data_IF_682304115496
#
_entry.id   IF_682304115496
#
_cell.length_a   1.000
_cell.length_b   1.000
_cell.length_c   1.000
_cell.angle_alpha   90.00
_cell.angle_beta   90.00
_cell.angle_gamma   90.00
#
_symmetry.space_group_name_H-M   'P 1'
#
loop_
_entity.id
_entity.type
_entity.pdbx_description
1 polymer ?
#
# COMPACT_ATOMS: atom_id res chain seq x y z
N UNK A 1 1.66 -2.57 -54.32
CA UNK A 1 0.71 -3.42 -53.43
C UNK A 1 1.19 -4.06 -52.48
N UNK A 2 2.70 -4.39 -52.29
CA UNK A 2 2.94 -4.72 -51.04
C UNK A 2 3.21 -3.96 -50.13
N UNK A 3 4.25 -2.80 -50.42
CA UNK A 3 4.57 -2.08 -49.31
C UNK A 3 3.48 -1.94 -47.98
N UNK A 4 2.34 -1.62 -48.74
CA UNK A 4 0.99 -1.22 -47.99
C UNK A 4 0.67 -1.84 -47.29
N UNK A 5 0.95 -3.79 -47.60
CA UNK A 5 0.44 -4.64 -46.71
C UNK A 5 1.36 -4.54 -45.54
N UNK A 6 2.76 -4.38 -45.79
CA UNK A 6 3.98 -4.89 -44.98
C UNK A 6 3.74 -3.51 -43.49
N UNK A 7 3.18 -2.51 -44.32
CA UNK A 7 3.32 -1.23 -43.12
C UNK A 7 2.19 -1.33 -42.48
N UNK A 8 0.88 -2.22 -42.96
CA UNK A 8 -0.16 -2.33 -42.05
C UNK A 8 0.04 -3.53 -40.92
N UNK A 9 0.80 -4.40 -41.50
CA UNK A 9 1.09 -5.44 -40.48
C UNK A 9 2.45 -5.51 -39.56
N UNK A 10 3.08 -4.50 -39.75
CA UNK A 10 4.12 -3.75 -38.59
C UNK A 10 3.36 -3.18 -37.91
N UNK A 11 2.58 -1.79 -38.25
CA UNK A 11 1.27 -1.28 -37.39
C UNK A 11 0.41 -1.99 -36.15
N UNK A 12 0.10 -3.25 -37.02
CA UNK A 12 -0.80 -3.84 -36.17
C UNK A 12 -0.14 -4.65 -34.99
N UNK A 13 1.00 -5.09 -35.36
CA UNK A 13 1.89 -5.79 -34.13
C UNK A 13 2.59 -4.89 -33.33
N UNK A 14 2.72 -3.43 -33.43
CA UNK A 14 3.35 -2.35 -32.63
C UNK A 14 1.70 -2.45 -31.75
N UNK A 15 0.68 -2.08 -32.52
CA UNK A 15 -1.01 -2.01 -31.67
C UNK A 15 -0.86 -3.21 -30.31
N UNK A 16 -0.69 -3.92 -31.29
CA UNK A 16 -1.11 -5.86 -30.54
C UNK A 16 0.28 -5.84 -29.37
N UNK A 17 1.21 -5.28 -29.41
CA UNK A 17 2.78 -5.45 -28.33
C UNK A 17 1.99 -4.17 -27.06
N UNK A 18 1.75 -3.14 -27.90
CA UNK A 18 1.40 -2.38 -27.04
C UNK A 18 -0.12 -2.46 -25.77
N UNK A 19 -0.95 -2.77 -26.73
CA UNK A 19 -1.96 -3.80 -25.63
C UNK A 19 -1.74 -4.57 -25.19
N UNK A 20 -0.87 -5.86 -25.12
CA UNK A 20 -0.58 -6.62 -24.44
C UNK A 20 0.05 -5.84 -23.28
N UNK A 21 1.33 -5.17 -23.46
CA UNK A 21 2.12 -4.97 -22.42
C UNK A 21 1.19 -3.87 -21.20
N UNK A 22 0.29 -3.39 -21.75
CA UNK A 22 -0.53 -2.51 -21.06
C UNK A 22 -1.33 -3.72 -19.92
N UNK A 23 -2.14 -4.39 -20.58
CA UNK A 23 -3.05 -5.30 -19.72
C UNK A 23 -2.12 -6.07 -19.17
N UNK A 24 -0.57 -6.71 -19.41
CA UNK A 24 0.36 -6.93 -18.39
C UNK A 24 0.74 -6.48 -17.11
N UNK A 25 0.96 -4.98 -17.44
CA UNK A 25 0.62 -3.80 -16.69
C UNK A 25 -0.01 -3.40 -15.43
N UNK A 26 -1.08 -3.98 -16.20
CA UNK A 26 -2.57 -3.97 -15.24
C UNK A 26 -2.74 -4.77 -14.37
N UNK A 27 -2.02 -6.27 -14.87
CA UNK A 27 -2.73 -7.15 -14.06
C UNK A 27 -1.69 -7.36 -12.48
N UNK A 28 -0.51 -6.13 -13.05
CA UNK A 28 0.84 -6.00 -11.43
C UNK A 28 0.02 -5.44 -10.45
N UNK A 29 -1.20 -4.56 -10.90
CA UNK A 29 -1.58 -3.70 -9.85
C UNK A 29 -2.69 -5.04 -9.46
N UNK A 30 -2.77 -5.85 -9.41
CA UNK A 30 -4.26 -6.47 -9.44
C UNK A 30 -3.89 -7.55 -8.71
N UNK A 31 -2.26 -8.38 -8.29
CA UNK A 31 -2.54 -9.46 -7.41
C UNK A 31 -2.87 -9.45 -5.98
N UNK A 32 -3.57 -8.17 -5.20
CA UNK A 32 -4.06 -7.81 -4.35
C UNK A 32 -5.42 -7.70 -4.06
N UNK A 33 -6.28 -7.82 -4.77
CA UNK A 33 -7.16 -6.96 -5.25
C UNK A 33 -8.62 -8.34 -5.01
N UNK A 34 -9.04 -8.71 -3.62
CA UNK A 34 -9.90 -9.33 -3.30
C UNK A 34 -11.03 -8.20 -2.73
N UNK A 35 -12.02 -7.85 -3.75
CA UNK A 35 -12.95 -6.57 -3.27
C UNK A 35 -14.19 -7.16 -2.62
N UNK A 36 -14.25 -7.30 -1.37
CA UNK A 36 -15.96 -7.07 -1.14
C UNK A 36 -15.89 -6.37 0.05
N UNK A 37 -16.38 -5.13 -0.83
CA UNK A 37 -17.22 -4.09 -0.59
C UNK A 37 -18.88 -4.69 -0.29
N UNK A 38 -19.40 -4.71 0.77
CA UNK A 38 -20.91 -5.20 0.57
C UNK A 38 -20.92 -4.92 1.97
N UNK A 39 -22.33 -3.86 2.27
CA UNK A 39 -22.94 -3.78 2.99
C UNK A 39 -23.23 -3.98 4.62
N UNK A 40 -23.42 -3.15 5.44
CA UNK A 40 -24.36 -3.61 6.81
C UNK A 40 -24.82 -4.60 7.00
N UNK A 41 -24.26 -5.48 8.30
CA UNK A 41 -25.04 -6.46 9.20
C UNK A 41 -23.95 -6.12 10.42
N UNK A 42 -24.24 -5.88 11.32
CA UNK A 42 -24.21 -6.36 13.13
C UNK A 42 -24.12 -8.00 13.00
N UNK A 43 -22.78 -8.06 13.03
CA UNK A 43 -22.27 -9.52 13.87
C UNK A 43 -20.71 -9.57 14.41
N UNK A 44 -21.13 -9.28 15.37
CA UNK A 44 -19.06 -9.81 15.70
C UNK A 44 -18.49 -10.34 14.79
N UNK A 45 -18.30 -10.29 13.67
CA UNK A 45 -16.49 -10.83 13.16
C UNK A 45 -15.66 -10.03 13.18
N UNK A 46 -14.41 -10.37 13.34
CA UNK A 46 -13.65 -9.85 13.57
C UNK A 46 -12.79 -9.12 12.63
N UNK A 47 -13.10 -7.85 13.00
CA UNK A 47 -12.39 -6.46 11.84
C UNK A 47 -10.87 -6.62 11.94
N UNK A 48 -10.87 -7.17 10.78
CA UNK A 48 -9.68 -7.22 10.01
C UNK A 48 -9.08 -5.78 9.80
N UNK A 49 -7.95 -5.63 10.30
CA UNK A 49 -7.85 -4.04 9.25
C UNK A 49 -6.23 -4.79 8.72
N UNK A 50 -6.16 -4.57 7.44
CA UNK A 50 -5.04 -4.46 6.41
C UNK A 50 -3.67 -3.67 7.33
N UNK A 51 -2.47 -4.34 6.87
CA UNK A 51 -1.28 -3.41 7.31
C UNK A 51 -0.91 -2.15 6.10
N UNK A 52 -1.40 -1.03 6.31
CA UNK A 52 -0.66 0.24 5.21
C UNK A 52 0.50 -0.36 3.99
N UNK A 53 1.64 -0.81 5.17
CA UNK A 53 2.78 -1.11 4.03
C UNK A 53 2.92 -2.51 3.53
N UNK A 54 2.04 -3.64 3.98
CA UNK A 54 2.47 -5.15 3.30
C UNK A 54 0.92 -5.43 3.44
N UNK A 55 -0.20 -5.29 3.36
CA UNK A 55 -1.33 -5.30 2.97
C UNK A 55 -1.50 -6.47 3.41
N UNK A 56 -1.17 -6.87 4.94
CA UNK A 56 -1.22 -8.13 5.84
C UNK A 56 -2.08 -8.10 6.62
N UNK A 57 -3.50 -8.65 6.43
CA UNK A 57 -4.48 -8.79 7.20
C UNK A 57 -4.22 -8.84 8.83
N UNK A 58 -4.49 -7.62 9.83
CA UNK A 58 -4.09 -7.40 11.17
C UNK A 58 -5.24 -8.51 12.11
N UNK A 59 -4.90 -9.50 13.05
CA UNK A 59 -5.93 -10.01 13.62
C UNK A 59 -5.98 -8.84 15.09
N UNK A 60 -6.77 -9.41 15.60
CA UNK A 60 -7.24 -8.53 17.04
C UNK A 60 -5.85 -8.52 17.90
N UNK A 61 -5.12 -8.07 18.46
CA UNK A 61 -4.28 -8.06 19.16
C UNK A 61 -2.79 -7.21 18.47
N UNK A 62 -3.04 -7.74 16.93
CA UNK A 62 -1.75 -7.53 16.21
C UNK A 62 -1.64 -5.88 15.80
N UNK A 63 -0.92 -5.21 15.81
CA UNK A 63 -0.88 -3.59 15.73
C UNK A 63 0.21 -2.92 14.88
N UNK A 64 0.25 -2.13 14.32
CA UNK A 64 1.34 -1.63 13.51
C UNK A 64 2.32 -0.60 14.37
N UNK A 65 3.55 -1.15 13.98
CA UNK A 65 4.19 -0.02 15.24
C UNK A 65 4.27 1.52 14.48
N UNK A 66 4.01 2.49 15.29
CA UNK A 66 4.55 3.63 14.61
C UNK A 66 4.91 4.41 15.90
N UNK A 67 5.37 5.54 15.59
CA UNK A 67 5.95 6.75 16.33
C UNK A 67 5.38 8.02 16.10
N UNK A 68 4.55 8.96 17.09
CA UNK A 68 3.55 10.13 17.28
C UNK A 68 4.69 11.18 17.74
N UNK A 69 4.90 12.56 16.44
CA UNK A 69 5.13 13.44 16.73
C UNK A 69 4.53 14.46 17.34
N UNK A 70 4.45 15.21 18.44
CA UNK A 70 3.40 15.78 19.27
C UNK A 70 3.63 17.22 19.44
N UNK A 71 4.48 17.81 18.16
CA UNK A 71 4.51 19.08 17.72
C UNK A 71 3.67 20.09 17.17
N UNK A 72 2.72 20.53 17.49
CA UNK A 72 1.93 21.53 17.20
C UNK A 72 0.59 21.00 16.94
N UNK A 73 -0.32 21.86 16.03
CA UNK A 73 -1.38 21.32 15.83
C UNK A 73 -1.81 20.29 14.72
N UNK A 74 -0.77 20.29 14.18
CA UNK A 74 -0.51 19.13 12.75
C UNK A 74 0.11 17.97 13.64
N UNK A 75 -0.12 16.63 13.61
CA UNK A 75 0.45 15.34 14.57
C UNK A 75 0.86 14.84 13.03
N UNK A 76 1.88 14.65 13.13
CA UNK A 76 2.91 13.64 12.41
C UNK A 76 3.20 12.89 12.92
N UNK A 77 3.05 11.66 12.49
CA UNK A 77 3.16 9.69 12.64
C UNK A 77 4.50 9.17 11.45
N UNK A 78 5.43 8.61 12.28
CA UNK A 78 5.84 7.52 11.10
C UNK A 78 5.46 6.15 11.51
N UNK A 79 5.19 5.47 10.25
CA UNK A 79 4.26 4.05 10.35
C UNK A 79 5.57 2.97 9.76
N UNK A 80 5.97 2.03 10.73
CA UNK A 80 6.71 1.09 10.62
C UNK A 80 6.56 -0.01 9.90
N UNK A 81 5.33 -0.10 10.22
CA UNK A 81 4.77 -1.66 9.77
C UNK A 81 4.06 -2.48 10.89
N UNK A 82 4.09 -4.09 10.54
CA UNK A 82 3.32 -4.76 11.32
C UNK A 82 4.28 -5.83 11.54
N UNK A 83 4.04 -6.91 12.37
CA UNK A 83 5.07 -7.81 13.21
C UNK A 83 5.72 -8.99 11.93
N UNK A 84 4.91 -8.92 10.43
CA UNK A 84 5.47 -9.43 9.68
C UNK A 84 6.06 -8.80 8.46
N UNK A 85 6.10 -7.68 8.63
CA UNK A 85 6.98 -6.91 7.63
C UNK A 85 8.58 -6.65 8.31
N UNK A 86 8.71 -6.85 9.25
CA UNK A 86 10.45 -6.62 9.92
C UNK A 86 10.91 -7.53 10.78
N UNK A 87 12.10 -8.23 10.72
CA UNK A 87 12.49 -9.18 11.88
C UNK A 87 12.71 -8.31 13.29
N UNK A 88 12.91 -7.06 13.31
CA UNK A 88 12.99 -6.18 14.22
C UNK A 88 11.60 -5.51 14.68
N UNK A 89 10.87 -5.98 14.93
CA UNK A 89 9.04 -5.72 15.02
C UNK A 89 9.14 -5.45 16.59
N UNK A 90 8.76 -4.53 17.48
CA UNK A 90 8.90 -4.24 19.14
C UNK A 90 7.70 -5.44 19.57
N UNK A 91 6.94 -5.91 18.51
CA UNK A 91 6.09 -7.06 19.12
C UNK A 91 6.88 -8.38 19.20
N UNK A 92 8.06 -8.15 18.68
CA UNK A 92 8.22 -9.87 17.57
C UNK A 92 7.97 -9.96 16.53
N UNK A 93 8.87 -10.79 15.42
CA UNK A 93 8.64 -11.31 14.25
C UNK A 93 8.13 -12.28 13.82
N UNK A 94 7.19 -12.14 13.01
CA UNK A 94 6.45 -13.17 12.55
C UNK A 94 6.65 -13.99 11.00
N UNK A 95 7.50 -15.33 10.45
CA UNK A 95 7.63 -15.65 9.55
C UNK A 95 6.59 -16.18 8.71
N UNK A 96 6.78 -16.03 7.40
CA UNK A 96 7.33 -15.06 6.47
C UNK A 96 7.42 -13.67 6.37
N UNK A 97 8.22 -12.94 6.65
CA UNK A 97 8.58 -11.76 6.32
C UNK A 97 8.18 -10.88 4.71
N UNK A 98 7.14 -9.94 4.86
CA UNK A 98 6.49 -9.49 4.11
C UNK A 98 7.12 -8.06 3.49
N UNK A 99 7.60 -8.26 2.51
CA UNK A 99 7.97 -6.57 1.47
C UNK A 99 7.12 -5.57 2.10
N UNK A 100 7.33 -4.69 1.90
CA UNK A 100 6.44 -3.03 2.20
C UNK A 100 6.98 -2.41 1.36
N UNK A 101 5.52 -1.92 0.61
CA UNK A 101 5.62 -0.69 -0.04
C UNK A 101 5.07 0.71 0.17
N UNK A 102 5.75 2.02 -0.30
CA UNK A 102 5.20 2.78 0.00
C UNK A 102 3.57 3.12 -0.57
N UNK A 103 2.46 3.29 0.49
CA UNK A 103 1.05 3.81 -0.52
C UNK A 103 1.22 4.43 -1.48
N UNK A 104 1.95 5.82 -0.82
CA UNK A 104 1.43 6.67 -1.80
C UNK A 104 2.32 6.83 -3.37
N UNK A 105 3.50 5.67 -3.37
CA UNK A 105 4.43 5.66 -5.22
C UNK A 105 5.04 4.48 -5.09
N UNK A 106 4.62 3.30 -4.53
CA UNK A 106 4.83 1.82 -4.52
C UNK A 106 6.36 1.76 -4.60
N UNK A 107 7.37 2.76 -4.14
CA UNK A 107 8.20 2.17 -3.93
C UNK A 107 8.76 0.88 -2.79
N UNK A 108 9.76 -0.07 -2.75
CA UNK A 108 9.94 -0.81 -2.02
C UNK A 108 10.72 0.01 -0.67
N UNK A 109 9.86 -0.14 0.32
CA UNK A 109 10.65 0.47 1.64
C UNK A 109 11.88 -0.53 2.79
N UNK A 110 12.80 -0.32 2.37
CA UNK A 110 14.00 -0.90 3.35
C UNK A 110 13.65 -0.86 4.77
N UNK A 111 14.40 -2.29 5.22
CA UNK A 111 14.69 -2.46 6.82
C UNK A 111 14.56 -0.98 7.35
N UNK A 112 13.80 -0.96 8.60
CA UNK A 112 13.92 0.73 9.62
C UNK A 112 13.02 1.75 8.38
N UNK A 113 12.99 1.84 7.02
CA UNK A 113 12.67 3.04 6.44
C UNK A 113 10.69 2.94 6.63
N UNK A 114 9.95 4.38 6.57
CA UNK A 114 8.97 4.10 7.13
C UNK A 114 8.22 5.00 6.83
N UNK A 115 6.37 4.84 6.72
CA UNK A 115 5.67 5.77 5.74
C UNK A 115 5.13 7.01 6.67
N UNK A 116 5.49 8.41 6.30
CA UNK A 116 4.82 9.72 7.01
C UNK A 116 3.41 9.60 6.98
N UNK A 117 2.74 9.73 7.92
CA UNK A 117 1.34 9.85 8.14
C UNK A 117 0.68 11.29 9.07
N UNK A 118 -0.13 11.73 8.64
CA UNK A 118 -0.95 12.74 9.54
C UNK A 118 -2.23 12.23 10.23
N UNK A 119 -1.86 12.59 11.68
CA UNK A 119 -2.88 12.28 12.25
C UNK A 119 -4.45 13.38 12.86
N UNK A 120 -5.30 12.61 12.74
CA UNK A 120 -6.59 13.59 12.83
C UNK A 120 -7.11 13.04 14.19
N UNK A 121 -7.15 13.85 15.10
CA UNK A 121 -7.97 13.26 16.18
C UNK A 121 -9.40 14.10 17.11
N UNK A 122 -10.41 13.49 16.96
CA UNK A 122 -11.42 14.30 17.13
C UNK A 122 -12.01 13.67 18.84
N UNK A 123 -11.91 14.59 19.86
CA UNK A 123 -12.46 14.04 20.85
C UNK A 123 -13.87 13.48 20.85
N UNK A 124 -14.31 12.60 21.82
CA UNK A 124 -15.19 11.22 21.41
C UNK A 124 -15.35 10.41 20.17
N UNK A 125 -14.19 10.66 18.75
CA UNK A 125 -14.27 10.02 17.99
C UNK A 125 -12.86 9.02 17.57
N UNK A 126 -13.07 7.97 16.89
CA UNK A 126 -11.89 7.51 16.49
C UNK A 126 -10.72 8.39 15.76
N UNK A 127 -9.44 8.01 16.05
CA UNK A 127 -8.18 8.83 15.64
C UNK A 127 -8.33 8.04 14.15
N UNK A 128 -8.26 8.95 13.12
CA UNK A 128 -8.25 9.11 11.15
C UNK A 128 -6.65 9.45 11.42
N UNK A 129 -6.17 8.35 10.67
CA UNK A 129 -4.80 8.75 9.73
C UNK A 129 -4.45 8.52 8.27
N UNK A 130 -4.01 9.70 7.90
CA UNK A 130 -4.20 9.40 6.22
C UNK A 130 -1.76 9.88 5.97
N UNK A 131 -1.88 8.68 5.29
CA UNK A 131 -0.61 8.44 4.83
C UNK A 131 -0.47 9.58 3.76
N UNK A 132 0.38 10.11 4.04
CA UNK A 132 1.18 11.41 3.06
C UNK A 132 2.15 10.48 2.47
N UNK A 133 2.69 9.69 2.25
CA UNK A 133 3.80 8.75 1.50
C UNK A 133 5.03 8.71 2.41
N UNK A 134 6.15 7.78 1.42
CA UNK A 134 7.68 7.95 2.38
C UNK A 134 8.46 8.69 1.81
N UNK A 135 10.07 8.90 3.04
CA UNK A 135 10.87 9.92 2.80
C UNK A 135 11.45 10.76 1.99
N UNK A 136 11.37 9.28 0.32
CA UNK A 136 11.71 9.64 -1.07
C UNK A 136 10.67 10.80 -1.32
N UNK A 137 8.93 10.63 -1.33
CA UNK A 137 8.71 10.60 -2.67
C UNK A 137 7.28 11.88 -2.02
N UNK A 138 7.32 12.45 -0.60
CA UNK A 138 7.28 12.95 0.41
C UNK A 138 8.17 14.54 -0.06
N UNK A 139 9.58 14.02 0.39
CA UNK A 139 10.47 15.22 -0.30
C UNK A 139 10.50 15.69 -1.58
N UNK A 140 10.05 14.94 -2.59
CA UNK A 140 10.05 15.64 -4.56
C UNK A 140 8.61 16.31 -4.63
N UNK A 141 7.90 16.83 -3.72
CA UNK A 141 6.62 17.53 -4.12
C UNK A 141 6.93 19.02 -3.38
#
# INVERSE_FOLDING_TARGET
MFPEILIIIILFSILLYLIISFLLSSRQKDEGRTDSFSDDSDVSEDKVTPCPLCEKALHRGERVHSVIYSQGEDRLMNIFGCPWCYSNHPAGHREPSRERYCPSCGVLLKEGSFAVARVFERPGRKTHVHVLGCPVCRNMR
#
